data_IF_641777635205
#
_entry.id   IF_641777635205
#
_cell.length_a   1.000
_cell.length_b   1.000
_cell.length_c   1.000
_cell.angle_alpha   90.00
_cell.angle_beta   90.00
_cell.angle_gamma   90.00
#
_symmetry.space_group_name_H-M   'P 1'
#
loop_
_entity.id
_entity.type
_entity.pdbx_description
1 polymer ?
#
# COMPACT_ATOMS: atom_id res chain seq x y z
N UNK A 1 6.32 21.20 1.97
CA UNK A 1 7.27 20.52 1.55
C UNK A 1 6.09 19.25 0.70
N UNK A 2 6.30 18.48 0.30
CA UNK A 2 5.30 17.93 -0.56
C UNK A 2 5.82 16.40 -0.24
N UNK A 3 4.29 15.38 0.37
CA UNK A 3 4.55 13.84 0.15
C UNK A 3 5.51 13.32 -0.98
N UNK A 4 5.35 12.07 -0.79
CA UNK A 4 5.44 11.03 -1.53
C UNK A 4 4.94 9.82 -2.07
N UNK A 5 4.58 9.40 -2.82
CA UNK A 5 4.20 7.95 -3.07
C UNK A 5 5.28 7.08 -3.46
N UNK A 6 5.98 6.15 -2.78
CA UNK A 6 7.17 5.64 -3.23
C UNK A 6 6.88 3.92 -3.28
N UNK A 7 6.78 3.10 -4.10
CA UNK A 7 7.09 1.68 -4.32
C UNK A 7 7.95 1.22 -3.82
N UNK A 8 8.57 0.85 -2.64
CA UNK A 8 10.02 0.16 -1.70
C UNK A 8 10.08 -0.72 -2.43
N UNK A 9 9.33 -1.87 -3.25
CA UNK A 9 9.84 -3.44 -3.28
C UNK A 9 9.89 -3.91 -4.85
N UNK A 10 10.37 -3.11 -6.37
CA UNK A 10 10.05 -3.51 -7.29
C UNK A 10 11.29 -4.46 -7.70
N UNK A 11 11.04 -5.40 -8.04
CA UNK A 11 11.87 -6.63 -8.60
C UNK A 11 12.98 -6.39 -9.90
N UNK A 12 14.21 -6.11 -10.20
CA UNK A 12 14.89 -5.74 -11.47
C UNK A 12 14.48 -7.08 -11.77
N UNK A 13 14.90 -6.75 -12.91
CA UNK A 13 15.00 -7.89 -14.18
C UNK A 13 16.55 -8.18 -14.71
N UNK A 14 16.98 -9.28 -15.32
CA UNK A 14 18.28 -9.65 -15.41
C UNK A 14 18.70 -8.13 -16.11
N UNK A 15 18.04 -8.10 -17.39
CA UNK A 15 18.63 -7.03 -18.39
C UNK A 15 18.09 -5.41 -17.47
N UNK A 16 19.57 -4.67 -17.70
CA UNK A 16 18.83 -3.42 -17.19
C UNK A 16 18.44 -2.80 -18.04
N UNK A 17 17.73 -1.95 -16.86
CA UNK A 17 16.71 -1.07 -17.40
C UNK A 17 17.03 0.47 -17.50
N UNK A 18 16.19 1.36 -18.35
CA UNK A 18 16.74 2.69 -18.32
C UNK A 18 15.82 3.44 -17.08
N UNK A 19 16.52 4.59 -16.68
CA UNK A 19 15.69 4.99 -15.80
C UNK A 19 14.97 6.03 -16.22
N UNK A 20 14.75 6.50 -17.45
CA UNK A 20 13.60 7.20 -18.27
C UNK A 20 12.44 5.95 -18.24
N UNK A 21 12.33 4.88 -18.93
CA UNK A 21 11.59 4.00 -18.48
C UNK A 21 11.19 3.72 -17.04
N UNK A 22 11.45 3.12 -16.14
CA UNK A 22 10.90 3.46 -15.17
C UNK A 22 10.44 4.19 -14.01
N UNK A 23 10.93 5.64 -14.69
CA UNK A 23 10.24 6.58 -14.12
C UNK A 23 8.78 7.09 -15.17
N UNK A 24 8.91 7.03 -16.44
CA UNK A 24 7.66 6.91 -17.00
C UNK A 24 6.91 5.89 -16.54
N UNK A 25 7.05 4.60 -16.27
CA UNK A 25 6.31 3.57 -15.84
C UNK A 25 5.67 3.87 -13.99
N UNK A 26 6.60 4.44 -13.43
CA UNK A 26 6.15 4.59 -12.09
C UNK A 26 4.94 6.30 -12.20
N UNK A 27 5.53 7.24 -13.06
CA UNK A 27 4.26 8.19 -13.49
C UNK A 27 3.11 7.77 -14.20
N UNK A 28 3.16 6.53 -14.69
CA UNK A 28 1.51 5.91 -15.03
C UNK A 28 0.71 5.37 -13.84
N UNK A 29 1.65 4.72 -13.00
CA UNK A 29 0.75 4.19 -11.72
C UNK A 29 0.58 5.39 -10.69
N UNK A 30 1.11 6.51 -10.75
CA UNK A 30 0.82 7.97 -9.99
C UNK A 30 1.65 7.79 -8.82
N UNK A 31 2.62 7.37 -8.90
CA UNK A 31 3.51 6.73 -8.04
C UNK A 31 4.99 8.30 -8.79
N UNK A 32 5.16 8.72 -7.38
CA UNK A 32 6.27 10.00 -7.24
C UNK A 32 7.77 8.85 -7.29
N UNK A 33 7.68 8.03 -7.22
CA UNK A 33 9.40 7.38 -7.14
C UNK A 33 9.18 5.72 -7.07
N UNK A 34 10.28 4.62 -7.18
CA UNK A 34 10.44 3.53 -6.75
C UNK A 34 11.71 2.92 -6.11
N UNK A 35 12.18 1.94 -5.49
CA UNK A 35 13.33 1.13 -5.19
C UNK A 35 12.98 -0.20 -5.63
N UNK A 36 14.32 0.04 -7.05
CA UNK A 36 14.56 -0.80 -7.54
C UNK A 36 15.22 -1.86 -6.78
N UNK A 37 15.09 -3.22 -7.11
CA UNK A 37 15.44 -4.36 -6.39
C UNK A 37 16.10 -5.24 -6.69
N UNK A 38 17.43 -5.48 -7.08
CA UNK A 38 18.10 -6.94 -7.45
C UNK A 38 17.96 -8.18 -6.13
N UNK A 39 18.02 -9.04 -6.73
CA UNK A 39 17.64 -10.31 -6.28
C UNK A 39 19.04 -11.03 -6.17
N UNK A 40 19.83 -10.80 -4.51
CA UNK A 40 21.00 -11.80 -3.94
C UNK A 40 22.11 -10.37 -4.71
N UNK A 41 22.06 -9.54 -5.49
CA UNK A 41 22.85 -8.77 -6.48
C UNK A 41 22.68 -7.23 -5.93
N UNK A 42 23.19 -6.31 -6.41
CA UNK A 42 22.46 -4.57 -6.78
C UNK A 42 21.96 -5.09 -7.97
N UNK A 43 21.03 -4.03 -8.47
CA UNK A 43 20.24 -3.92 -9.50
C UNK A 43 21.17 -3.05 -10.53
N UNK A 44 21.22 -3.62 -11.63
CA UNK A 44 21.53 -2.92 -12.41
C UNK A 44 20.88 -1.91 -13.24
N UNK A 45 20.92 -0.30 -13.75
CA UNK A 45 19.96 0.75 -14.03
C UNK A 45 20.96 1.35 -15.11
N UNK A 46 20.71 1.56 -16.65
CA UNK A 46 21.13 2.32 -17.37
C UNK A 46 21.02 3.89 -17.16
N UNK A 47 22.30 4.34 -17.78
CA UNK A 47 22.02 5.90 -17.19
C UNK A 47 22.22 6.08 -16.00
N UNK A 48 22.80 6.13 -14.93
CA UNK A 48 22.65 6.23 -13.88
C UNK A 48 22.96 7.35 -13.10
N UNK A 49 23.50 8.87 -13.95
CA UNK A 49 23.74 9.58 -13.60
C UNK A 49 22.36 10.73 -13.56
N UNK A 50 21.31 10.36 -14.11
CA UNK A 50 20.20 11.24 -14.60
C UNK A 50 18.82 10.57 -13.46
N UNK A 51 19.63 9.61 -13.12
CA UNK A 51 17.98 9.08 -12.42
C UNK A 51 18.00 9.31 -10.69
N UNK A 52 18.55 10.49 -10.27
CA UNK A 52 19.06 10.82 -8.63
C UNK A 52 17.79 11.21 -8.23
N UNK A 53 16.86 11.44 -8.77
CA UNK A 53 15.42 12.10 -7.85
C UNK A 53 14.17 11.54 -7.41
N UNK A 54 14.26 9.92 -7.99
CA UNK A 54 13.01 9.22 -7.89
C UNK A 54 13.09 8.12 -7.92
N UNK A 55 13.97 7.20 -8.23
CA UNK A 55 14.68 5.70 -8.21
C UNK A 55 15.70 5.61 -7.25
N UNK A 56 15.11 4.62 -6.32
CA UNK A 56 16.49 4.03 -5.11
C UNK A 56 16.55 2.78 -5.59
N UNK A 57 17.68 2.42 -4.67
CA UNK A 57 18.11 0.86 -5.17
C UNK A 57 18.41 0.64 -3.75
N UNK A 58 18.03 -1.45 -3.95
CA UNK A 58 18.14 -2.21 -2.81
C UNK A 58 18.69 -3.46 -3.42
N UNK A 59 18.41 -4.50 -2.11
CA UNK A 59 18.90 -5.64 -2.52
C UNK A 59 17.98 -6.56 -1.94
N UNK A 60 16.87 -7.79 -2.86
CA UNK A 60 16.33 -8.65 -1.56
C UNK A 60 17.37 -9.98 -1.17
N UNK A 61 17.32 -10.08 0.29
CA UNK A 61 18.30 -11.49 0.02
C UNK A 61 17.72 -12.37 0.75
N UNK A 62 17.57 -13.42 0.05
CA UNK A 62 17.31 -15.01 1.21
C UNK A 62 18.43 -15.09 1.89
N UNK A 63 17.97 -15.39 3.00
CA UNK A 63 18.58 -15.77 4.13
C UNK A 63 18.25 -16.92 5.09
N UNK A 64 19.15 -17.62 6.24
CA UNK A 64 18.70 -18.95 6.90
C UNK A 64 17.12 -18.46 7.49
N UNK A 65 16.66 -17.65 7.75
CA UNK A 65 15.36 -17.50 9.23
C UNK A 65 14.53 -16.68 7.67
N UNK A 66 14.66 -16.14 6.31
CA UNK A 66 13.29 -15.91 5.59
C UNK A 66 14.50 -14.93 4.68
N UNK A 67 13.37 -13.58 4.45
CA UNK A 67 14.06 -12.71 2.97
C UNK A 67 14.24 -11.44 3.60
N UNK A 68 15.13 -10.67 3.70
CA UNK A 68 15.31 -9.22 3.90
C UNK A 68 15.26 -8.34 2.61
N UNK A 69 14.88 -7.16 3.62
CA UNK A 69 15.17 -5.94 1.50
C UNK A 69 15.83 -4.99 2.26
N UNK A 70 17.34 -4.85 2.30
CA UNK A 70 18.18 -4.51 2.53
C UNK A 70 18.50 -3.21 1.30
N UNK A 71 18.29 -2.09 2.05
CA UNK A 71 18.50 -0.80 1.73
C UNK A 71 19.95 0.37 1.95
N UNK A 72 21.11 0.50 1.32
CA UNK A 72 22.19 0.83 1.44
C UNK A 72 21.86 2.72 1.71
N UNK A 73 22.60 2.84 2.90
CA UNK A 73 22.70 4.81 2.52
C UNK A 73 23.46 5.37 1.70
N UNK A 74 24.52 4.87 0.56
CA UNK A 74 25.04 4.96 -0.06
C UNK A 74 25.55 4.28 -1.29
N UNK A 75 25.47 4.39 -2.59
CA UNK A 75 25.71 3.44 -3.63
C UNK A 75 26.91 3.73 -3.92
N UNK A 76 27.73 2.59 -2.91
CA UNK A 76 29.46 2.66 -3.67
C UNK A 76 29.40 1.20 -3.69
N UNK A 77 30.84 1.24 -3.79
CA UNK A 77 31.30 -0.03 -4.53
C UNK A 77 31.15 -1.09 -3.92
N UNK A 78 31.11 -0.71 -2.52
CA UNK A 78 30.79 -1.91 -1.72
C UNK A 78 29.36 -2.55 -1.51
N UNK A 79 28.55 -1.88 -1.90
CA UNK A 79 27.07 -2.12 -2.36
C UNK A 79 26.89 -2.90 -4.06
N UNK A 80 28.10 -2.09 -4.83
CA UNK A 80 27.63 -2.96 -6.21
C UNK A 80 28.33 -3.89 -6.97
N UNK A 81 29.14 -4.02 -5.93
CA UNK A 81 29.94 -5.51 -6.20
C UNK A 81 29.54 -6.46 -4.72
N UNK A 82 28.29 -6.38 -4.18
CA UNK A 82 27.54 -7.18 -3.25
C UNK A 82 28.70 -7.70 -2.74
N UNK A 83 29.65 -7.13 -1.67
CA UNK A 83 30.60 -7.04 -0.39
C UNK A 83 30.35 -7.86 0.32
N UNK A 84 28.74 -7.66 1.06
CA UNK A 84 28.01 -8.32 1.79
C UNK A 84 27.63 -9.52 1.90
N UNK A 85 27.57 -10.31 0.48
CA UNK A 85 27.67 -11.45 0.24
C UNK A 85 28.70 -12.13 0.71
N UNK A 86 30.10 -12.09 0.72
CA UNK A 86 31.46 -12.79 1.11
C UNK A 86 31.42 -12.82 2.39
N UNK A 87 31.04 -11.34 3.40
CA UNK A 87 30.85 -11.38 4.73
C UNK A 87 29.88 -12.61 5.65
N UNK A 88 29.10 -12.98 4.92
CA UNK A 88 27.48 -13.72 5.55
C UNK A 88 27.27 -14.53 5.36
N UNK A 89 28.25 -15.80 4.48
CA UNK A 89 28.06 -17.03 4.15
C UNK A 89 28.51 -17.99 5.11
N UNK A 90 27.20 -19.02 5.78
CA UNK A 90 26.69 -19.88 6.54
C UNK A 90 27.15 -21.12 6.13
N UNK A 91 27.08 -22.40 6.80
CA UNK A 91 26.91 -23.30 6.47
C UNK A 91 25.47 -23.57 5.72
N UNK A 92 24.41 -22.80 5.76
CA UNK A 92 22.86 -23.01 5.59
C UNK A 92 22.71 -22.09 4.81
N UNK A 93 23.38 -20.95 3.85
CA UNK A 93 23.09 -19.93 3.52
C UNK A 93 23.54 -18.61 3.94
N UNK A 94 23.36 -17.80 4.03
CA UNK A 94 23.28 -16.06 4.01
C UNK A 94 22.95 -15.78 5.73
N UNK A 95 23.39 -15.33 6.57
CA UNK A 95 23.11 -15.53 8.03
C UNK A 95 22.69 -14.37 8.19
N UNK A 96 20.86 -14.15 8.44
CA UNK A 96 20.11 -12.52 8.41
C UNK A 96 20.96 -11.89 9.30
N UNK A 97 21.38 -12.30 10.61
CA UNK A 97 21.73 -11.31 11.95
C UNK A 97 22.87 -10.43 11.28
N UNK A 98 24.15 -11.31 10.38
CA UNK A 98 25.06 -10.84 10.34
C UNK A 98 24.42 -9.76 8.87
N UNK A 99 24.15 -9.93 7.92
CA UNK A 99 23.65 -9.56 7.18
C UNK A 99 22.92 -8.40 7.12
N UNK A 100 22.09 -8.03 8.19
CA UNK A 100 20.99 -6.94 8.47
C UNK A 100 21.77 -6.11 9.70
N UNK A 101 23.19 -6.59 10.21
CA UNK A 101 24.25 -6.06 11.06
C UNK A 101 25.39 -5.23 9.83
N UNK A 102 25.57 -5.81 9.07
CA UNK A 102 26.46 -4.95 7.79
C UNK A 102 25.75 -3.79 7.28
N UNK A 103 24.20 -4.23 6.46
CA UNK A 103 23.63 -2.23 6.00
C UNK A 103 23.79 -1.76 7.73
N UNK A 104 23.50 -2.14 8.40
CA UNK A 104 23.21 -0.99 9.32
C UNK A 104 24.11 -0.60 10.07
N UNK A 105 25.46 -1.00 10.65
CA UNK A 105 26.49 -0.39 10.63
C UNK A 105 27.26 0.57 9.48
N UNK A 106 26.72 0.19 8.16
CA UNK A 106 26.76 1.29 7.22
C UNK A 106 25.80 2.20 6.72
N UNK A 107 25.47 2.64 7.88
CA UNK A 107 24.42 3.28 7.93
C UNK A 107 22.96 3.20 7.33
N UNK A 108 22.44 1.67 6.34
CA UNK A 108 21.43 1.54 5.59
C UNK A 108 20.15 1.12 6.78
N UNK A 109 19.47 0.80 5.64
CA UNK A 109 18.06 0.01 6.46
C UNK A 109 17.67 -1.14 6.07
N UNK A 110 17.70 -2.32 6.87
CA UNK A 110 16.87 -3.63 6.70
C UNK A 110 15.17 -3.95 7.23
N UNK A 111 14.70 -3.88 6.53
CA UNK A 111 13.42 -4.69 6.27
C UNK A 111 12.84 -6.21 6.13
N UNK A 112 12.10 -6.76 6.94
CA UNK A 112 11.99 -7.82 6.44
C UNK A 112 10.89 -8.25 5.09
N UNK A 113 11.03 -8.37 4.15
CA UNK A 113 10.16 -9.09 3.02
C UNK A 113 9.08 -9.76 3.04
N UNK A 114 7.64 -9.59 2.75
CA UNK A 114 6.80 -10.98 2.93
C UNK A 114 6.71 -11.47 4.30
N UNK A 115 7.23 -11.44 5.46
CA UNK A 115 7.30 -12.80 6.32
C UNK A 115 6.54 -13.58 6.96
N UNK A 116 4.74 -13.54 5.88
CA UNK A 116 4.60 -14.75 6.43
C UNK A 116 4.00 -15.00 4.55
N UNK A 117 4.22 -15.49 3.75
CA UNK A 117 4.34 -15.57 2.64
C UNK A 117 4.88 -17.21 2.60
N UNK A 118 3.21 -18.01 2.23
CA UNK A 118 3.85 -19.49 2.24
C UNK A 118 4.31 -19.46 0.54
N UNK A 119 3.80 -19.63 0.26
CA UNK A 119 4.31 -19.23 -1.45
C UNK A 119 5.91 -19.02 -2.25
N UNK A 120 6.44 -18.61 -1.33
CA UNK A 120 7.78 -18.01 -2.02
C UNK A 120 8.50 -19.19 -1.48
N UNK A 121 8.67 -20.43 -1.09
CA UNK A 121 9.55 -21.80 -1.13
C UNK A 121 10.69 -22.04 -0.20
N UNK A 122 10.81 -20.08 0.51
CA UNK A 122 11.68 -20.21 1.49
C UNK A 122 11.60 -20.67 3.21
N UNK A 123 12.10 -20.63 4.23
CA UNK A 123 11.77 -20.79 5.58
C UNK A 123 11.11 -19.13 5.82
N UNK A 124 9.75 -19.24 6.09
CA UNK A 124 8.88 -17.89 6.67
C UNK A 124 9.37 -17.28 7.87
N UNK A 125 9.63 -15.99 7.47
CA UNK A 125 9.87 -15.76 8.90
C UNK A 125 9.39 -15.87 10.62
N UNK A 126 7.84 -16.19 9.97
CA UNK A 126 7.01 -16.20 11.15
C UNK A 126 7.28 -14.73 12.08
N UNK A 127 7.63 -15.49 13.12
CA UNK A 127 8.02 -14.44 14.51
C UNK A 127 9.30 -14.72 14.68
N UNK A 128 9.89 -15.39 13.93
CA UNK A 128 11.70 -15.52 14.25
C UNK A 128 12.24 -13.95 13.66
N UNK A 129 11.69 -13.21 12.98
CA UNK A 129 12.30 -12.03 12.78
C UNK A 129 12.32 -11.19 14.18
N UNK A 130 11.31 -11.57 15.00
CA UNK A 130 11.23 -10.52 16.10
C UNK A 130 12.24 -10.84 17.00
N UNK A 131 13.67 -11.69 16.68
CA UNK A 131 14.83 -12.04 16.71
C UNK A 131 15.88 -10.82 16.13
N UNK A 132 15.80 -10.11 15.50
CA UNK A 132 16.29 -9.22 14.63
C UNK A 132 16.10 -7.81 15.32
N UNK A 133 17.44 -7.34 16.28
CA UNK A 133 17.27 -6.31 16.57
C UNK A 133 17.57 -5.03 15.88
N UNK A 134 18.34 -5.09 14.56
CA UNK A 134 18.44 -3.95 13.63
C UNK A 134 17.77 -4.03 12.63
N UNK A 135 16.17 -4.11 12.91
CA UNK A 135 15.41 -4.13 11.56
C UNK A 135 14.57 -3.00 11.90
N UNK A 136 14.48 -2.12 10.53
CA UNK A 136 14.01 -0.54 10.33
C UNK A 136 12.47 -0.87 10.43
N UNK A 137 11.68 -1.62 9.95
CA UNK A 137 10.66 -2.03 9.27
C UNK A 137 9.93 -3.66 8.80
N UNK A 138 9.04 -3.11 8.95
CA UNK A 138 8.18 -4.76 8.22
C UNK A 138 7.41 -4.34 6.86
N UNK A 139 7.49 -5.35 5.33
CA UNK A 139 6.73 -4.99 4.63
C UNK A 139 5.80 -5.63 4.66
N UNK A 140 4.73 -5.22 5.20
CA UNK A 140 3.19 -5.31 5.63
C UNK A 140 2.48 -5.76 4.39
N UNK A 141 2.24 -5.03 3.48
CA UNK A 141 1.41 -5.25 2.16
C UNK A 141 2.39 -5.05 0.83
N UNK A 142 2.55 -6.44 0.64
CA UNK A 142 3.12 -6.83 -0.65
C UNK A 142 2.45 -7.47 -2.14
N UNK A 143 0.86 -7.13 -1.89
CA UNK A 143 0.12 -7.61 -3.08
C UNK A 143 -1.39 -7.74 -2.41
N UNK A 144 -2.83 -7.09 -3.63
CA UNK A 144 -3.83 -7.19 -2.51
C UNK A 144 -4.27 -8.96 -2.68
N UNK A 145 -3.64 -9.29 -3.23
CA UNK A 145 -3.72 -11.05 -3.25
C UNK A 145 -3.52 -11.94 -2.45
N UNK A 146 -2.73 -11.24 -1.28
CA UNK A 146 -1.93 -11.95 -0.45
C UNK A 146 -2.58 -11.32 1.51
N UNK A 147 -4.24 -11.47 1.52
CA UNK A 147 -4.76 -10.22 2.45
C UNK A 147 -4.22 -10.95 3.54
N UNK A 148 -4.51 -12.17 3.66
CA UNK A 148 -4.29 -12.95 5.32
C UNK A 148 -2.88 -13.03 5.72
N UNK A 149 -1.55 -12.87 4.54
CA UNK A 149 -0.16 -12.58 4.99
C UNK A 149 0.25 -11.68 5.50
N UNK A 150 -0.81 -10.30 4.49
CA UNK A 150 -0.47 -8.84 4.82
C UNK A 150 -0.85 -8.43 6.24
N UNK A 151 -2.37 -9.34 6.55
CA UNK A 151 -3.06 -9.12 7.85
C UNK A 151 -1.83 -9.49 8.89
N UNK A 152 -1.52 -10.75 9.01
CA UNK A 152 -0.25 -11.17 9.56
C UNK A 152 1.26 -10.35 9.77
N UNK A 153 1.34 -9.81 8.98
CA UNK A 153 3.05 -8.67 8.84
C UNK A 153 2.25 -7.80 9.29
N UNK A 154 1.46 -6.97 9.11
CA UNK A 154 0.66 -5.97 9.94
C UNK A 154 0.87 -6.12 11.57
N UNK A 155 0.25 -6.95 12.10
CA UNK A 155 0.09 -7.48 13.28
C UNK A 155 1.68 -7.59 13.85
N UNK A 156 2.29 -8.45 13.38
CA UNK A 156 3.60 -8.51 13.93
C UNK A 156 4.07 -7.37 13.56
N UNK A 157 4.35 -6.56 12.98
CA UNK A 157 5.09 -5.06 12.86
C UNK A 157 4.73 -4.49 14.36
N UNK A 158 3.24 -4.18 14.45
CA UNK A 158 2.54 -3.73 15.77
C UNK A 158 3.08 -4.39 16.85
N UNK A 159 3.10 -5.83 16.95
CA UNK A 159 3.69 -6.38 18.31
C UNK A 159 5.31 -5.99 17.65
N UNK A 160 6.29 -6.04 17.22
CA UNK A 160 7.22 -5.85 17.42
C UNK A 160 8.04 -4.11 17.25
N UNK A 161 7.12 -3.52 17.42
CA UNK A 161 7.19 -1.99 17.35
C UNK A 161 8.23 -1.70 16.13
N UNK A 162 7.67 -1.78 15.23
CA UNK A 162 8.41 -1.69 13.73
C UNK A 162 7.10 -0.91 12.83
N UNK A 163 7.69 -0.06 12.09
CA UNK A 163 6.94 0.74 11.23
C UNK A 163 6.50 -0.43 9.74
N UNK A 164 5.30 -0.33 9.41
CA UNK A 164 4.73 -0.64 8.48
C UNK A 164 5.04 -0.35 6.61
N UNK A 165 6.10 -0.89 5.77
CA UNK A 165 6.09 -0.47 4.91
C UNK A 165 5.08 -1.21 3.58
N UNK A 166 4.97 -0.75 2.56
CA UNK A 166 4.42 -1.08 1.23
C UNK A 166 5.18 -1.34 0.11
N UNK A 167 5.42 -1.77 -0.57
CA UNK A 167 5.58 -2.45 -2.06
C UNK A 167 5.74 -3.59 -2.93
N UNK A 168 5.21 -3.63 -4.35
CA UNK A 168 4.57 -4.40 -5.00
C UNK A 168 5.13 -5.95 -4.80
N UNK A 169 6.40 -6.47 -4.74
CA UNK A 169 7.23 -7.06 -4.84
C UNK A 169 6.88 -8.03 -6.18
N UNK A 170 7.13 -6.91 -6.96
CA UNK A 170 7.17 -7.28 -8.99
C UNK A 170 7.51 -6.98 -9.66
N UNK A 171 8.01 -6.97 -10.94
CA UNK A 171 9.03 -6.34 -11.73
C UNK A 171 8.25 -5.59 -12.17
N UNK A 172 8.73 -4.39 -12.76
CA UNK A 172 8.25 -3.23 -13.07
C UNK A 172 7.00 -3.95 -14.63
N UNK A 173 7.20 -4.47 -15.47
CA UNK A 173 6.38 -4.94 -16.30
C UNK A 173 5.23 -6.02 -15.85
N UNK A 174 5.49 -6.36 -14.41
CA UNK A 174 4.24 -6.98 -13.87
C UNK A 174 2.94 -6.45 -13.55
N UNK A 175 1.95 -6.91 -14.33
CA UNK A 175 0.46 -6.44 -13.24
C UNK A 175 -0.06 -5.49 -12.43
N UNK A 176 1.16 -5.86 -10.95
CA UNK A 176 0.95 -6.13 -9.72
C UNK A 176 2.00 -4.63 -9.65
N UNK A 177 2.78 -3.72 -10.47
CA UNK A 177 3.74 -2.80 -10.36
C UNK A 177 2.57 -1.89 -9.87
N UNK A 178 2.98 -0.88 -8.84
CA UNK A 178 2.39 0.24 -8.51
C UNK A 178 0.67 -0.47 -7.55
N UNK A 179 0.82 -1.49 -7.38
CA UNK A 179 -0.65 -1.59 -6.77
C UNK A 179 -0.77 -1.09 -5.54
N UNK A 180 0.88 -1.31 -4.79
CA UNK A 180 1.43 -1.25 -3.17
C UNK A 180 2.17 0.12 -3.19
N UNK A 181 2.00 0.91 -2.38
CA UNK A 181 3.13 1.78 -2.10
C UNK A 181 3.58 2.14 -0.98
N UNK A 182 4.17 3.04 -0.71
CA UNK A 182 4.73 3.61 0.49
C UNK A 182 4.26 5.05 0.39
N UNK A 183 3.75 5.69 1.30
CA UNK A 183 3.46 6.95 1.18
C UNK A 183 4.23 7.94 2.42
N UNK A 184 4.99 8.49 1.79
CA UNK A 184 6.00 9.65 2.54
C UNK A 184 5.64 10.51 3.05
N UNK A 185 5.65 11.43 4.42
CA UNK A 185 5.37 13.05 4.78
C UNK A 185 6.04 13.42 3.94
N UNK A 186 7.59 13.85 3.31
CA UNK A 186 8.51 14.52 3.13
C UNK A 186 9.07 13.41 1.85
N UNK A 187 8.96 14.18 0.64
CA UNK A 187 9.98 13.46 -0.51
C UNK A 187 11.26 13.26 -0.40
N UNK A 188 11.58 11.71 -0.02
CA UNK A 188 12.94 11.64 0.22
C UNK A 188 14.04 12.39 -1.44
N UNK A 189 14.49 13.25 -0.81
CA UNK A 189 15.60 13.97 -2.42
C UNK A 189 16.49 12.86 -3.19
N UNK A 190 17.41 11.77 -2.19
CA UNK A 190 18.08 10.92 -2.60
C UNK A 190 17.89 9.69 -2.06
N UNK A 191 18.93 8.63 -1.99
CA UNK A 191 18.81 7.36 -1.34
C UNK A 191 19.02 7.66 0.12
N UNK A 192 20.43 8.46 0.35
CA UNK A 192 20.17 8.74 1.95
C UNK A 192 19.08 9.12 2.84
N UNK A 193 18.28 10.23 2.02
CA UNK A 193 17.16 10.90 2.66
C UNK A 193 15.94 9.90 2.54
N UNK A 194 15.73 9.24 1.83
CA UNK A 194 15.25 7.52 2.00
C UNK A 194 15.76 6.63 3.03
N UNK A 195 16.75 6.17 2.92
CA UNK A 195 16.86 5.72 4.59
C UNK A 195 16.60 6.03 5.85
N UNK A 196 17.00 7.12 5.81
CA UNK A 196 16.23 8.45 7.08
C UNK A 196 15.37 8.04 7.17
N UNK A 197 14.25 8.50 6.09
CA UNK A 197 12.79 8.23 6.27
C UNK A 197 12.22 6.76 6.69
N UNK A 198 12.51 5.78 5.90
CA UNK A 198 12.09 4.68 6.92
C UNK A 198 12.84 4.33 8.20
N UNK A 199 14.05 5.15 8.79
CA UNK A 199 14.54 4.59 9.89
C UNK A 199 13.85 5.82 10.66
N UNK A 200 13.34 6.76 10.25
CA UNK A 200 12.10 7.94 11.37
C UNK A 200 10.96 7.47 12.04
N UNK A 201 10.90 5.98 10.59
CA UNK A 201 9.35 5.20 11.40
C UNK A 201 8.18 5.95 10.24
N UNK A 202 8.01 7.38 9.96
CA UNK A 202 7.59 8.42 9.77
C UNK A 202 6.74 7.84 7.90
N UNK A 203 6.36 6.97 7.86
CA UNK A 203 5.68 6.29 6.64
C UNK A 203 4.96 5.68 7.20
N UNK A 204 4.05 5.64 5.75
CA UNK A 204 2.51 4.58 5.38
C UNK A 204 2.00 3.68 4.77
N UNK A 205 2.05 2.07 4.77
CA UNK A 205 1.89 1.25 3.44
C UNK A 205 0.70 1.71 2.88
N UNK A 206 0.43 1.83 1.69
CA UNK A 206 -0.85 2.10 0.58
C UNK A 206 -0.94 0.89 -0.17
N UNK A 207 -2.47 1.01 -0.34
CA UNK A 207 -2.70 0.41 -1.13
C UNK A 207 -3.42 0.86 -3.00
N UNK A 208 -3.26 0.90 -3.69
CA UNK A 208 -3.18 1.43 -4.58
C UNK A 208 -4.69 0.68 -5.73
N UNK A 209 -5.87 1.43 -5.33
CA UNK A 209 -7.43 0.81 -5.94
C UNK A 209 -7.32 1.64 -7.28
N UNK A 210 -7.05 1.50 -8.63
CA UNK A 210 -7.23 1.59 -9.86
C UNK A 210 -8.71 1.62 -9.66
N UNK A 211 -9.68 2.53 -9.50
CA UNK A 211 -11.09 2.78 -9.71
C UNK A 211 -11.26 2.59 -11.70
N UNK A 212 -12.32 1.42 -11.59
CA UNK A 212 -12.21 1.26 -12.95
C UNK A 212 -13.08 2.78 -13.48
N UNK A 213 -12.79 2.43 -15.01
CA UNK A 213 -13.16 3.84 -15.03
C UNK A 213 -14.87 3.60 -15.18
N UNK A 214 -15.21 4.56 -14.53
CA UNK A 214 -16.63 5.06 -14.20
C UNK A 214 -17.27 4.87 -15.69
N UNK A 215 -18.20 3.74 -16.05
CA UNK A 215 -18.52 3.66 -17.07
C UNK A 215 -19.81 4.55 -16.98
N UNK A 216 -19.78 5.66 -18.15
CA UNK A 216 -20.87 6.74 -17.84
C UNK A 216 -21.79 6.14 -18.50
N UNK A 217 -22.83 5.69 -17.55
CA UNK A 217 -24.48 5.23 -17.94
C UNK A 217 -24.83 6.24 -19.17
N UNK A 218 -24.52 6.31 -20.15
CA UNK A 218 -25.27 7.00 -21.37
C UNK A 218 -26.45 6.70 -20.61
N UNK A 219 -27.32 7.12 -19.68
CA UNK A 219 -28.65 7.72 -19.59
C UNK A 219 -29.14 7.99 -21.04
N UNK A 220 -29.58 6.75 -21.60
CA UNK A 220 -30.42 6.85 -23.11
C UNK A 220 -31.60 7.26 -22.28
N UNK A 221 -31.98 8.79 -22.67
CA UNK A 221 -33.41 9.30 -22.19
C UNK A 221 -33.44 9.31 -23.78
N UNK A 222 -34.42 8.21 -24.18
CA UNK A 222 -35.51 8.11 -24.58
C UNK A 222 -36.48 8.73 -24.37
N UNK A 223 -36.12 10.36 -24.75
CA UNK A 223 -37.33 11.06 -24.51
C UNK A 223 -38.13 11.02 -25.71
N UNK A 224 -38.88 9.75 -26.02
CA UNK A 224 -39.66 9.82 -27.06
C UNK A 224 -41.04 9.30 -26.58
N UNK A 225 -41.75 9.73 -26.07
CA UNK A 225 -43.08 10.08 -25.30
C UNK A 225 -43.58 10.15 -26.31
N UNK A 226 -44.11 9.57 -27.48
CA UNK A 226 -44.83 9.51 -28.10
C UNK A 226 -45.99 8.37 -27.88
N UNK A 227 -47.19 9.71 -27.08
CA UNK A 227 -48.30 9.27 -26.49
C UNK A 227 -49.43 8.63 -28.31
N UNK A 228 -49.20 7.39 -28.18
CA UNK A 228 -50.48 6.67 -28.99
C UNK A 228 -51.21 6.19 -28.10
N UNK A 229 -52.44 6.31 -27.19
CA UNK A 229 -53.91 6.59 -27.69
C UNK A 229 -54.25 5.66 -28.23
N UNK A 230 -55.32 5.03 -26.87
CA UNK A 230 -56.52 4.28 -27.53
C UNK A 230 -56.52 3.43 -28.97
N UNK A 231 -56.94 1.88 -28.92
CA UNK A 231 -57.95 1.61 -29.29
C UNK A 231 -58.57 0.40 -28.45
N UNK A 232 -59.75 0.39 -28.35
CA UNK A 232 -60.65 -0.50 -27.21
C UNK A 232 -61.05 -1.42 -28.60
N UNK A 233 -61.28 -2.50 -28.42
CA UNK A 233 -61.92 -3.37 -28.92
C UNK A 233 -61.94 -5.12 -28.52
N UNK A 234 -62.72 -5.46 -27.39
CA UNK A 234 -63.85 -6.12 -27.34
C UNK A 234 -63.82 -7.94 -28.20
N UNK A 235 -64.16 -8.75 -27.88
CA UNK A 235 -65.28 -9.40 -26.61
C UNK A 235 -65.62 -10.86 -27.28
N UNK A 236 -66.18 -11.81 -26.51
CA UNK A 236 -66.35 -12.75 -26.64
C UNK A 236 -65.75 -14.30 -27.22
N UNK A 237 -65.93 -15.45 -26.44
CA UNK A 237 -66.59 -16.50 -27.05
C UNK A 237 -65.78 -17.88 -27.91
N UNK A 238 -65.50 -18.91 -27.20
CA UNK A 238 -65.93 -20.14 -27.83
C UNK A 238 -65.50 -20.64 -26.53
N UNK A 239 -66.27 -21.82 -26.30
CA UNK A 239 -66.12 -23.34 -25.41
C UNK A 239 -65.27 -24.29 -26.25
N UNK A 240 -64.69 -24.97 -24.62
CA UNK A 240 -65.25 -26.43 -25.04
C UNK A 240 -64.47 -27.08 -25.71
N UNK A 241 -64.14 -28.26 -24.82
CA UNK A 241 -63.89 -29.29 -25.01
C UNK A 241 -63.14 -30.20 -25.92
N UNK A 242 -61.83 -31.26 -25.78
CA UNK A 242 -62.07 -32.70 -25.25
C UNK A 242 -60.43 -32.92 -24.78
N UNK A 243 -61.08 -33.65 -23.62
CA UNK A 243 -60.16 -34.85 -23.30
C UNK A 243 -58.85 -35.33 -24.47
N UNK A 244 -57.76 -35.46 -24.35
CA UNK A 244 -56.73 -37.03 -24.60
C UNK A 244 -55.34 -37.22 -23.61
N UNK A 245 -55.42 -38.02 -22.99
CA UNK A 245 -54.43 -38.53 -22.47
C UNK A 245 -53.13 -38.76 -23.93
N UNK A 246 -51.84 -38.34 -23.41
CA UNK A 246 -50.95 -39.08 -23.40
C UNK A 246 -49.59 -37.94 -22.84
N UNK A 247 -49.40 -38.08 -21.75
CA UNK A 247 -48.29 -39.04 -21.63
C UNK A 247 -46.98 -38.67 -22.44
N UNK A 248 -46.09 -38.15 -22.17
CA UNK A 248 -44.46 -38.26 -22.33
C UNK A 248 -43.75 -37.20 -22.36
N UNK A 249 -43.08 -37.48 -20.95
CA UNK A 249 -41.81 -36.66 -20.76
C UNK A 249 -41.22 -35.41 -21.03
N UNK A 250 -42.00 -34.48 -20.13
CA UNK A 250 -40.31 -33.32 -19.90
C UNK A 250 -39.67 -33.63 -18.88
N UNK A 251 -38.13 -33.63 -19.13
CA UNK A 251 -37.62 -33.67 -17.97
C UNK A 251 -37.37 -32.55 -17.07
N UNK A 252 -37.47 -33.07 -15.62
CA UNK A 252 -37.67 -31.73 -14.77
C UNK A 252 -36.22 -30.70 -14.81
N UNK A 253 -36.07 -29.39 -15.35
CA UNK A 253 -35.09 -29.10 -14.91
C UNK A 253 -35.00 -28.45 -13.76
N UNK A 254 -34.03 -29.41 -13.02
CA UNK A 254 -33.72 -29.38 -12.05
C UNK A 254 -32.27 -28.78 -11.93
N UNK A 255 -32.04 -27.10 -12.00
CA UNK A 255 -31.03 -26.55 -11.83
C UNK A 255 -31.35 -25.09 -11.91
N UNK A 256 -31.68 -25.02 -10.64
CA UNK A 256 -31.30 -23.63 -10.06
C UNK A 256 -30.07 -23.67 -9.48
N UNK A 257 -29.29 -23.10 -9.98
CA UNK A 257 -28.02 -22.39 -10.36
C UNK A 257 -27.94 -21.60 -8.94
N UNK A 258 -27.45 -21.63 -8.04
CA UNK A 258 -27.81 -21.04 -6.80
C UNK A 258 -26.57 -19.20 -7.18
N UNK A 259 -26.86 -18.80 -7.88
CA UNK A 259 -26.52 -17.53 -8.25
C UNK A 259 -26.16 -17.21 -6.61
N UNK A 260 -24.86 -16.96 -6.66
CA UNK A 260 -24.20 -16.31 -5.16
C UNK A 260 -24.83 -15.08 -5.54
N UNK A 261 -25.76 -14.39 -4.30
CA UNK A 261 -25.61 -13.18 -4.42
C UNK A 261 -24.59 -12.23 -5.00
N UNK A 262 -24.64 -11.33 -6.14
CA UNK A 262 -23.65 -10.29 -7.00
C UNK A 262 -23.15 -9.61 -5.29
N UNK A 263 -22.05 -9.36 -4.68
CA UNK A 263 -21.60 -8.70 -4.01
C UNK A 263 -21.40 -6.93 -4.35
N UNK A 264 -22.01 -6.20 -3.74
CA UNK A 264 -21.78 -4.81 -4.04
C UNK A 264 -20.50 -4.73 -2.99
N UNK A 265 -19.72 -4.63 -3.80
CA UNK A 265 -18.15 -3.80 -3.60
C UNK A 265 -18.32 -3.51 -2.03
N UNK A 266 -18.85 -1.80 -2.08
CA UNK A 266 -19.05 -1.17 -1.35
C UNK A 266 -19.61 -1.68 -0.24
N UNK A 267 -20.51 -2.75 -0.13
CA UNK A 267 -21.05 -2.98 1.53
C UNK A 267 -19.99 -3.85 2.10
N UNK A 268 -19.31 -4.59 1.37
CA UNK A 268 -18.13 -5.57 1.16
C UNK A 268 -17.05 -4.23 2.37
N UNK A 269 -16.72 -3.46 2.45
CA UNK A 269 -15.51 -2.22 2.55
C UNK A 269 -16.27 -2.01 4.23
N UNK A 270 -17.78 -2.21 4.45
CA UNK A 270 -18.57 -1.46 5.65
C UNK A 270 -18.76 -2.52 6.42
N UNK A 271 -18.57 -3.94 6.35
CA UNK A 271 -18.93 -5.03 7.08
C UNK A 271 -20.61 -5.35 7.02
N UNK A 272 -20.91 -4.69 5.72
CA UNK A 272 -22.40 -5.13 5.52
C UNK A 272 -22.47 -6.05 4.35
N UNK A 273 -22.98 -7.54 5.31
CA UNK A 273 -23.15 -8.56 4.69
C UNK A 273 -24.60 -8.59 3.77
N UNK A 274 -26.07 -8.04 3.26
CA UNK A 274 -26.66 -8.04 2.79
C UNK A 274 -27.05 -6.61 1.98
N UNK A 275 -27.50 -6.42 1.15
CA UNK A 275 -28.23 -4.88 0.69
C UNK A 275 -29.12 -4.56 1.17
N UNK A 276 -30.03 -5.94 2.05
CA UNK A 276 -31.25 -5.09 2.98
C UNK A 276 -30.91 -5.29 4.22
N UNK A 277 -29.81 -5.14 4.66
CA UNK A 277 -29.38 -4.34 5.62
C UNK A 277 -29.29 -2.85 6.30
N UNK A 278 -29.83 -2.53 4.94
CA UNK A 278 -29.78 -0.59 5.27
C UNK A 278 -32.19 -0.78 5.78
N UNK A 279 -32.71 -1.63 5.55
CA UNK A 279 -33.68 -1.48 6.04
C UNK A 279 -34.13 -2.50 7.26
N UNK A 280 -33.60 -1.75 8.09
CA UNK A 280 -33.51 -2.84 9.41
C UNK A 280 -33.24 -1.74 10.93
N UNK A 281 -32.37 -1.19 10.80
CA UNK A 281 -32.20 -0.39 11.94
C UNK A 281 -33.04 1.48 11.67
N UNK A 282 -34.04 1.63 12.63
CA UNK A 282 -34.61 2.61 12.67
C UNK A 282 -33.63 3.04 13.94
N UNK A 283 -32.44 3.47 13.72
CA UNK A 283 -31.91 4.59 14.92
C UNK A 283 -32.63 6.07 14.32
N UNK A 284 -33.00 6.21 15.83
CA UNK A 284 -33.64 7.86 15.56
C UNK A 284 -32.82 8.76 14.71
N UNK A 285 -33.10 9.92 14.60
CA UNK A 285 -32.39 10.95 14.10
C UNK A 285 -31.48 11.55 15.17
N UNK A 286 -31.87 11.84 16.49
CA UNK A 286 -31.32 12.10 17.84
C UNK A 286 -29.79 10.74 18.24
N UNK A 287 -30.24 9.81 17.72
CA UNK A 287 -29.30 8.84 17.60
C UNK A 287 -27.73 8.92 16.77
N UNK A 288 -28.42 9.04 15.65
CA UNK A 288 -27.73 9.97 14.48
C UNK A 288 -26.86 11.07 14.67
N UNK A 289 -27.23 11.77 15.21
CA UNK A 289 -26.67 13.10 16.18
C UNK A 289 -26.08 12.65 17.09
N UNK A 290 -26.45 12.03 18.20
CA UNK A 290 -25.40 11.68 19.07
C UNK A 290 -24.03 10.62 18.54
N UNK A 291 -24.14 10.38 17.40
CA UNK A 291 -22.67 9.66 16.53
C UNK A 291 -21.82 10.68 15.77
N UNK A 292 -22.82 11.69 15.42
CA UNK A 292 -22.03 12.40 14.85
C UNK A 292 -21.82 14.12 15.16
N UNK A 293 -21.26 14.11 16.05
CA UNK A 293 -21.40 15.15 16.96
C UNK A 293 -21.01 16.66 16.41
N UNK A 294 -21.84 17.03 14.94
CA UNK A 294 -21.34 18.28 14.71
C UNK A 294 -22.40 18.79 13.50
N UNK A 295 -23.42 19.31 13.70
CA UNK A 295 -24.95 19.93 13.41
C UNK A 295 -24.75 21.00 12.88
N UNK A 296 -23.73 21.45 13.93
CA UNK A 296 -24.17 23.10 14.08
C UNK A 296 -23.11 24.26 13.07
N UNK A 297 -23.20 23.25 12.07
CA UNK A 297 -21.97 24.45 11.55
C UNK A 297 -22.46 24.29 9.78
N UNK A 298 -23.26 23.70 9.12
CA UNK A 298 -23.96 23.49 8.11
C UNK A 298 -22.76 22.50 7.12
N UNK A 299 -22.29 21.82 7.99
CA UNK A 299 -21.65 20.84 6.33
C UNK A 299 -22.10 19.71 5.57
N UNK A 300 -21.52 19.60 4.47
CA UNK A 300 -22.33 18.50 3.65
C UNK A 300 -22.20 17.35 4.50
N UNK A 301 -23.47 16.32 3.97
CA UNK A 301 -23.26 14.81 5.08
C UNK A 301 -22.51 14.25 3.73
N UNK A 302 -22.34 14.20 2.93
CA UNK A 302 -21.17 13.33 2.24
C UNK A 302 -19.26 13.52 2.56
N UNK A 303 -19.25 14.80 3.85
CA UNK A 303 -17.87 14.84 4.23
C UNK A 303 -17.55 14.26 5.69
N UNK A 304 -16.90 13.10 4.60
CA UNK A 304 -16.55 11.84 6.15
C UNK A 304 -15.63 12.60 6.83
N UNK A 305 -15.44 12.34 8.28
CA UNK A 305 -14.38 12.82 9.13
C UNK A 305 -13.05 11.90 8.43
N UNK A 306 -11.88 12.69 8.30
CA UNK A 306 -10.77 11.66 8.47
C UNK A 306 -10.67 11.46 9.93
N UNK A 307 -9.88 10.36 10.45
CA UNK A 307 -9.01 10.24 11.54
C UNK A 307 -8.03 10.78 12.01
N UNK A 308 -7.96 11.75 13.05
CA UNK A 308 -6.89 12.48 12.97
C UNK A 308 -5.45 11.81 13.32
N UNK A 309 -4.48 13.05 13.17
CA UNK A 309 -2.97 12.10 13.32
C UNK A 309 -2.45 11.58 14.49
N UNK A 310 -3.15 11.76 15.79
CA UNK A 310 -2.70 10.99 16.92
C UNK A 310 -3.58 9.60 16.70
N UNK A 311 -5.07 9.16 16.59
CA UNK A 311 -5.33 7.93 15.91
C UNK A 311 -4.72 7.04 14.70
N UNK A 312 -4.15 7.72 13.66
CA UNK A 312 -3.24 7.26 12.43
C UNK A 312 -2.28 7.21 13.29
N UNK A 313 -1.35 7.92 13.96
CA UNK A 313 0.15 7.46 14.61
C UNK A 313 0.01 6.11 15.70
N UNK A 314 -1.34 6.34 16.55
CA UNK A 314 -1.30 5.31 17.50
C UNK A 314 -1.94 3.91 17.16
N UNK A 315 -2.59 4.04 15.51
CA UNK A 315 -2.75 2.67 14.78
C UNK A 315 -2.20 1.91 13.92
N UNK A 316 -0.73 2.64 13.19
CA UNK A 316 -0.05 2.35 12.47
C UNK A 316 -0.90 1.70 11.09
N UNK A 317 -1.62 2.26 11.23
CA UNK A 317 -2.82 1.26 10.03
C UNK A 317 -2.54 1.72 8.85
N UNK A 318 -2.57 0.44 7.71
CA UNK A 318 -2.90 0.52 6.27
C UNK A 318 -4.12 1.68 6.06
N UNK A 319 -3.43 1.98 4.59
CA UNK A 319 -4.36 3.11 4.20
C UNK A 319 -4.64 2.62 3.26
N UNK A 320 -6.13 3.11 2.55
CA UNK A 320 -6.05 2.69 0.83
C UNK A 320 -6.50 3.57 0.50
N UNK A 321 -5.61 4.09 -0.57
CA UNK A 321 -5.98 5.53 -1.50
C UNK A 321 -6.45 5.00 -2.66
N UNK A 322 -7.94 5.76 -3.27
CA UNK A 322 -8.82 5.37 -4.40
C UNK A 322 -8.36 6.02 -5.06
N UNK A 323 -7.67 5.86 -6.28
CA UNK A 323 -7.42 6.76 -7.42
C UNK A 323 -8.67 6.62 -8.51
N UNK A 324 -9.21 7.69 -9.43
CA UNK A 324 -10.10 7.95 -10.31
C UNK A 324 -8.56 8.44 -11.64
N UNK A 325 -8.31 6.82 -12.17
CA UNK A 325 -8.07 7.13 -13.55
C UNK A 325 -8.99 7.77 -14.37
N UNK A 326 -9.04 9.09 -14.60
CA UNK A 326 -9.43 10.05 -15.86
C UNK A 326 -8.12 10.38 -16.93
N UNK A 327 -8.56 9.98 -18.10
CA UNK A 327 -7.96 10.42 -19.27
C UNK A 327 -8.05 11.86 -19.63
N UNK A 328 -6.79 12.81 -19.09
CA UNK A 328 -6.33 13.84 -19.19
C UNK A 328 -5.24 14.39 -18.04
N UNK A 329 -4.41 15.04 -18.61
CA UNK A 329 -3.27 15.66 -18.27
C UNK A 329 -3.64 16.79 -17.11
N UNK A 330 -5.27 17.59 -17.06
CA UNK A 330 -5.37 18.62 -16.41
C UNK A 330 -6.29 17.89 -14.53
N UNK A 331 -6.20 16.79 -14.54
CA UNK A 331 -7.12 16.67 -13.42
C UNK A 331 -5.87 15.79 -11.97
N UNK A 332 -4.55 15.39 -12.79
CA UNK A 332 -3.50 15.23 -11.65
C UNK A 332 -2.78 16.14 -10.74
N UNK A 333 -3.13 17.57 -11.19
CA UNK A 333 -3.00 18.23 -10.33
C UNK A 333 -3.99 18.42 -8.72
N UNK A 334 -5.44 17.92 -9.37
CA UNK A 334 -6.74 17.71 -8.29
C UNK A 334 -6.48 16.20 -7.55
N UNK A 335 -6.00 15.04 -7.89
CA UNK A 335 -5.92 13.96 -6.59
C UNK A 335 -4.49 14.46 -6.09
N UNK A 336 -3.69 14.99 -6.74
CA UNK A 336 -2.77 15.77 -5.62
C UNK A 336 -3.04 16.74 -4.61
N UNK A 337 -4.34 17.12 -4.93
CA UNK A 337 -5.24 17.99 -3.70
C UNK A 337 -5.58 17.15 -2.60
N UNK A 338 -6.40 15.99 -3.19
CA UNK A 338 -6.77 15.28 -1.81
C UNK A 338 -5.92 14.07 -1.34
N UNK A 339 -4.91 14.25 -1.87
CA UNK A 339 -3.45 13.52 -1.14
C UNK A 339 -3.14 14.75 -0.17
N UNK A 340 -2.65 16.04 -0.50
CA UNK A 340 -2.50 16.91 0.12
C UNK A 340 -3.16 17.71 1.03
N UNK A 341 -4.74 17.43 1.11
CA UNK A 341 -5.30 17.31 2.21
C UNK A 341 -5.54 16.72 3.49
N UNK A 342 -5.15 15.31 3.42
CA UNK A 342 -4.60 14.12 3.95
C UNK A 342 -3.30 14.50 4.59
N UNK A 343 -2.76 15.01 3.75
CA UNK A 343 -1.38 15.52 4.30
C UNK A 343 -1.03 16.38 4.69
N UNK A 344 -1.81 17.47 4.37
CA UNK A 344 -1.65 18.95 5.58
C UNK A 344 -3.02 18.67 6.64
N UNK A 345 -3.52 17.83 6.66
CA UNK A 345 -4.59 17.55 8.17
C UNK A 345 -3.35 16.44 8.71
N UNK A 346 -2.72 15.80 8.41
CA UNK A 346 -1.73 15.18 9.04
C UNK A 346 -0.54 15.98 9.80
N UNK A 347 -0.33 17.14 8.82
CA UNK A 347 1.21 17.80 8.85
C UNK A 347 0.79 19.61 10.00
N UNK A 348 -0.47 19.31 9.91
CA UNK A 348 -0.76 20.75 11.01
C UNK A 348 -0.44 20.42 12.27
N UNK A 349 -0.84 19.82 12.56
CA UNK A 349 -0.82 19.33 14.59
C UNK A 349 1.06 19.06 14.67
N UNK A 350 1.63 19.13 13.98
CA UNK A 350 3.07 18.90 14.04
C UNK A 350 4.33 20.20 13.92
N UNK A 351 3.18 21.68 13.71
CA UNK A 351 4.42 22.60 14.14
C UNK A 351 3.37 23.29 15.34
N UNK A 352 3.17 22.84 16.45
CA UNK A 352 3.31 23.47 17.47
C UNK A 352 4.43 23.07 19.00
N UNK A 353 5.51 22.69 18.08
CA UNK A 353 6.64 22.47 18.64
C UNK A 353 7.63 22.62 17.54
N UNK A 354 8.30 23.61 17.37
CA UNK A 354 9.34 23.85 16.98
C UNK A 354 10.94 23.49 17.73
N UNK A 355 10.92 22.10 17.07
CA UNK A 355 12.20 21.27 17.43
C UNK A 355 13.32 21.73 16.86
N UNK A 356 14.28 22.55 17.27
CA UNK A 356 15.24 23.11 16.93
C UNK A 356 16.50 21.89 16.15
N UNK A 357 16.87 21.59 15.03
CA UNK A 357 17.42 21.19 14.73
C UNK A 357 19.01 21.41 14.93
N UNK A 358 19.32 22.15 15.20
CA UNK A 358 20.54 22.55 15.37
C UNK A 358 20.92 22.16 16.70
N UNK A 359 20.18 21.60 17.68
CA UNK A 359 20.80 20.70 18.84
C UNK A 359 21.29 19.10 18.57
N UNK A 360 20.42 18.79 17.12
CA UNK A 360 21.01 17.45 16.92
C UNK A 360 22.19 17.40 16.62
N UNK A 361 22.75 17.89 15.70
CA UNK A 361 24.26 17.99 15.64
C UNK A 361 25.37 18.27 16.42
N UNK A 362 24.79 18.97 17.61
CA UNK A 362 25.92 19.01 18.63
C UNK A 362 25.69 17.79 19.43
N UNK A 363 25.17 16.91 19.42
CA UNK A 363 25.14 15.81 20.07
C UNK A 363 25.74 14.49 19.28
N UNK A 364 25.85 14.71 18.24
CA UNK A 364 27.40 13.14 17.36
C UNK A 364 28.47 13.56 17.55
N UNK A 365 28.76 14.43 18.78
CA UNK A 365 30.72 13.92 18.84
C UNK A 365 30.94 13.12 19.72
N UNK A 366 31.41 12.39 19.70
CA UNK A 366 31.92 10.81 19.99
C UNK A 366 32.74 11.15 21.37
N UNK A 367 31.69 9.97 21.96
CA UNK A 367 32.05 9.47 23.89
C UNK A 367 33.45 9.11 23.56
N UNK A 368 34.27 8.82 22.44
CA UNK A 368 35.76 8.07 22.76
C UNK A 368 36.98 9.05 23.90
N UNK A 369 35.95 10.13 23.35
CA UNK A 369 37.75 11.24 24.56
C UNK A 369 37.69 11.51 24.75
N UNK A 370 36.54 11.42 26.06
CA UNK A 370 36.50 11.76 27.45
C UNK A 370 37.32 10.57 28.38
N UNK A 371 37.74 9.58 28.13
CA UNK A 371 38.57 8.98 29.16
C UNK A 371 39.78 9.11 29.86
N UNK A 372 40.33 9.72 28.90
CA UNK A 372 42.13 10.48 28.78
C UNK A 372 42.39 11.12 30.14
N UNK A 373 41.30 12.03 30.34
CA UNK A 373 41.55 13.22 31.25
C UNK A 373 41.52 13.14 32.69
N UNK A 374 41.04 11.77 33.22
CA UNK A 374 40.61 11.83 34.41
C UNK A 374 41.67 10.61 35.76
N UNK A 375 42.85 10.89 35.30
CA UNK A 375 43.98 10.17 35.83
C UNK A 375 45.18 11.36 36.07
N UNK A 376 44.69 12.30 35.93
CA UNK A 376 46.18 13.52 36.32
C UNK A 376 45.18 14.90 37.40
N UNK A 377 44.80 14.34 38.34
CA UNK A 377 45.05 15.50 39.41
C UNK A 377 43.95 14.72 40.65
N UNK A 378 45.07 14.85 41.77
CA UNK A 378 44.55 13.88 43.21
C UNK A 378 45.07 12.43 43.47
#
# INVERSE_FOLDING_TARGET
>A
MNAALIDLHVRATEDPLSAAFLLEQASTKGLDGLVLVGQGQAPQIEDAEDVRKAIYVGVEVDTDIGRLLCLPSTIDEWFTESKWNELTQGEQGLNAVEVAKEFTERGGVVMVAQPFDRDLGHPCLEDAFQSLDTLSAVVVTSSPKHTASNERASKAAVEAKLPGAGGSASTIRGERFGSVATLFPRHPVDQQALVAGVKSGRMWPVEMTVLPPREVIKTNSNAEGKSKRRQKKSKDDNRGNRVDLAKLSKPQSTEKLDKQPEYDPIAKLYGLHKRNDRLGQHRSDAELDRVNGNRSSGHDCNVMVSPDFRELQAERQHVNLLLQTIDGQRQQDRDSIALRFAVVALGRDANDNEIDFEAIEAASIDPSRNRKRRRRRR
#
